data_IF_609924068682
#
_entry.id   IF_609924068682
#
_cell.length_a   1.000
_cell.length_b   1.000
_cell.length_c   1.000
_cell.angle_alpha   90.00
_cell.angle_beta   90.00
_cell.angle_gamma   90.00
#
_symmetry.space_group_name_H-M   'P 1'
#
loop_
_entity.id
_entity.type
_entity.pdbx_description
1 polymer ?
#
# COMPACT_ATOMS: atom_id res chain seq x y z
N UNK A 1 -21.54 -44.11 11.07
CA UNK A 1 -20.95 -42.59 10.71
C UNK A 1 -19.79 -42.23 10.50
N UNK A 2 -18.93 -42.49 9.52
CA UNK A 2 -17.98 -41.68 9.14
C UNK A 2 -17.51 -41.14 7.86
N UNK A 3 -19.01 -41.45 7.32
CA UNK A 3 -18.54 -41.06 5.67
C UNK A 3 -19.06 -39.24 4.89
N UNK A 4 -19.17 -38.93 6.61
CA UNK A 4 -19.99 -37.01 6.41
C UNK A 4 -18.88 -35.90 6.67
N UNK A 5 -17.37 -36.47 7.06
CA UNK A 5 -16.41 -35.78 7.20
C UNK A 5 -15.00 -35.90 6.52
N UNK A 6 -15.70 -36.75 5.30
CA UNK A 6 -14.17 -36.97 4.52
C UNK A 6 -14.15 -35.91 3.49
N UNK A 7 -15.54 -35.32 3.16
CA UNK A 7 -15.68 -34.47 2.06
C UNK A 7 -15.43 -32.66 1.87
N UNK A 8 -15.52 -32.48 3.70
CA UNK A 8 -14.97 -31.14 3.65
C UNK A 8 -13.63 -30.88 3.83
N UNK A 9 -12.77 -31.36 4.73
CA UNK A 9 -11.61 -31.27 4.47
C UNK A 9 -10.61 -31.39 2.93
N UNK A 10 -11.09 -32.30 2.51
CA UNK A 10 -10.49 -31.73 0.49
C UNK A 10 -10.53 -30.61 -0.27
N UNK A 11 -11.76 -29.64 0.16
CA UNK A 11 -11.23 -28.40 -0.06
C UNK A 11 -10.49 -27.17 0.47
N UNK A 12 -10.24 -27.45 1.97
CA UNK A 12 -9.67 -26.48 2.35
C UNK A 12 -7.84 -26.70 2.19
N UNK A 13 -7.15 -27.56 1.95
CA UNK A 13 -5.80 -27.66 1.25
C UNK A 13 -5.94 -26.77 -0.32
N UNK A 14 -6.29 -26.77 -0.60
CA UNK A 14 -6.79 -26.18 -2.65
C UNK A 14 -6.61 -24.71 -2.26
N UNK A 15 -7.08 -24.25 -1.07
CA UNK A 15 -7.40 -22.85 -0.40
C UNK A 15 -6.17 -22.33 0.10
N UNK A 16 -5.56 -22.63 0.66
CA UNK A 16 -4.35 -22.44 1.19
C UNK A 16 -3.25 -22.31 0.40
N UNK A 17 -3.41 -23.13 -0.86
CA UNK A 17 -1.80 -23.28 -1.59
C UNK A 17 -2.02 -22.21 -2.56
N UNK A 18 -3.67 -21.66 -2.93
CA UNK A 18 -3.63 -20.69 -3.87
C UNK A 18 -3.68 -19.14 -3.28
N UNK A 19 -3.78 -19.30 -1.43
CA UNK A 19 -3.51 -18.20 -0.72
C UNK A 19 -1.78 -17.81 -0.84
N UNK A 20 -1.03 -18.84 -0.56
CA UNK A 20 0.53 -18.54 -0.52
C UNK A 20 1.04 -17.78 -1.48
N UNK A 21 0.68 -18.34 -2.82
CA UNK A 21 1.30 -17.87 -3.97
C UNK A 21 0.99 -16.39 -4.08
N UNK A 22 -0.07 -15.85 -3.61
CA UNK A 22 -0.77 -14.94 -4.36
C UNK A 22 0.14 -14.07 -3.38
N UNK A 23 0.38 -13.84 -2.33
CA UNK A 23 1.29 -12.96 -1.32
C UNK A 23 2.54 -13.11 -1.51
N UNK A 24 3.32 -13.79 -1.91
CA UNK A 24 4.47 -14.46 -2.17
C UNK A 24 5.29 -13.60 -3.45
N UNK A 25 4.44 -13.45 -4.30
CA UNK A 25 4.69 -12.62 -5.60
C UNK A 25 4.41 -10.82 -5.53
N UNK A 26 3.49 -10.59 -4.10
CA UNK A 26 3.31 -9.09 -4.00
C UNK A 26 4.66 -8.59 -3.43
N UNK A 27 5.03 -9.21 -2.35
CA UNK A 27 6.37 -9.18 -1.96
C UNK A 27 7.49 -8.87 -2.13
N UNK A 28 7.74 -9.68 -3.21
CA UNK A 28 8.69 -9.62 -4.13
C UNK A 28 9.10 -8.55 -5.40
N UNK A 29 7.38 -8.08 -5.58
CA UNK A 29 7.30 -6.92 -6.94
C UNK A 29 7.51 -5.43 -6.31
N UNK A 30 8.41 -4.90 -6.03
CA UNK A 30 8.48 -3.87 -5.40
C UNK A 30 9.45 -3.02 -5.47
N UNK A 31 9.46 -1.64 -5.46
CA UNK A 31 10.97 -0.72 -5.24
C UNK A 31 10.64 -0.30 -3.83
N UNK A 32 11.74 -0.58 -3.27
CA UNK A 32 11.62 0.06 -1.92
C UNK A 32 11.98 1.68 -2.27
N UNK A 33 11.00 2.57 -1.57
CA UNK A 33 10.41 3.85 -1.77
C UNK A 33 10.54 4.87 -1.04
N UNK A 34 9.90 4.79 0.14
CA UNK A 34 9.41 5.15 1.44
C UNK A 34 9.33 4.51 2.68
N UNK A 35 9.83 5.04 3.81
CA UNK A 35 9.68 4.26 5.11
C UNK A 35 8.25 4.60 6.18
N UNK A 36 7.80 3.20 6.42
CA UNK A 36 6.78 3.45 7.33
C UNK A 36 6.98 4.12 8.83
N UNK A 37 6.28 5.13 8.94
CA UNK A 37 5.65 5.90 10.13
C UNK A 37 5.72 4.82 11.48
N UNK A 38 5.25 3.43 11.49
CA UNK A 38 5.33 2.67 12.30
C UNK A 38 6.24 1.73 12.65
N UNK A 39 6.68 1.02 11.87
CA UNK A 39 8.44 0.40 12.09
C UNK A 39 9.29 0.58 11.50
N UNK A 40 9.67 1.77 10.73
CA UNK A 40 10.55 2.33 10.56
C UNK A 40 11.32 2.19 9.33
N UNK A 41 10.48 0.65 8.83
CA UNK A 41 11.18 -0.61 7.38
C UNK A 41 10.83 0.59 6.39
N UNK A 42 11.52 0.39 5.22
CA UNK A 42 11.22 0.10 3.75
C UNK A 42 9.83 -0.43 3.51
N UNK A 43 9.20 0.44 2.48
CA UNK A 43 7.77 0.13 1.95
C UNK A 43 8.13 -0.03 0.76
N UNK A 44 7.53 -1.20 0.38
CA UNK A 44 7.63 -1.48 -1.08
C UNK A 44 6.56 -0.41 -2.15
N UNK A 45 6.90 0.06 -3.19
CA UNK A 45 6.07 0.37 -3.98
C UNK A 45 6.03 0.39 -5.18
N UNK A 46 4.83 -0.59 -5.19
CA UNK A 46 3.92 -1.53 -6.62
C UNK A 46 3.59 -0.35 -7.48
N UNK A 47 3.84 0.00 -8.88
CA UNK A 47 3.47 0.53 -9.54
C UNK A 47 2.28 -0.20 -10.47
N UNK A 48 2.25 -1.19 -10.20
CA UNK A 48 1.18 -2.71 -10.64
C UNK A 48 -0.47 -1.38 -10.42
N UNK A 49 -1.54 -1.09 -11.27
CA UNK A 49 -2.23 -0.51 -11.11
C UNK A 49 -3.50 -1.47 -9.97
N UNK A 50 -4.20 -1.61 -9.14
CA UNK A 50 -4.33 0.04 -8.52
C UNK A 50 -2.71 0.48 -8.30
N UNK A 51 -2.45 1.95 -8.28
CA UNK A 51 -0.86 1.98 -7.33
C UNK A 51 -0.63 1.86 -6.31
N UNK A 52 -0.05 1.18 -5.35
CA UNK A 52 0.39 1.24 -3.92
C UNK A 52 1.45 1.37 -3.03
N UNK A 53 1.67 1.10 -1.68
CA UNK A 53 2.76 0.84 -1.17
C UNK A 53 2.27 -0.02 -0.02
N UNK A 54 3.07 -1.19 -0.01
CA UNK A 54 3.00 -2.23 0.96
C UNK A 54 4.26 -2.19 1.93
N UNK A 55 3.96 -2.65 3.51
CA UNK A 55 4.86 -2.61 4.37
C UNK A 55 5.16 -4.08 4.85
N UNK A 56 6.23 -4.81 4.14
CA UNK A 56 6.23 -6.12 4.90
C UNK A 56 6.60 -6.33 5.94
N UNK A 57 6.58 -5.31 6.96
CA UNK A 57 6.77 -5.38 8.42
C UNK A 57 5.46 -5.95 9.60
N UNK A 58 4.53 -4.61 8.62
CA UNK A 58 3.30 -4.28 9.45
C UNK A 58 1.91 -5.12 8.56
N UNK A 59 2.52 -5.58 7.63
CA UNK A 59 1.68 -6.05 6.51
C UNK A 59 0.83 -5.34 5.68
N UNK A 60 0.32 -4.06 5.76
CA UNK A 60 -0.41 -3.07 5.55
C UNK A 60 0.02 -2.48 4.03
N UNK A 61 -1.28 -2.14 3.66
CA UNK A 61 -1.04 -2.11 2.32
C UNK A 61 -1.83 -0.18 2.39
N UNK A 62 -1.56 0.70 1.49
CA UNK A 62 -1.34 2.11 1.40
C UNK A 62 -2.04 2.12 -0.01
N UNK A 63 -3.12 2.46 -0.43
CA UNK A 63 -3.92 2.95 -1.64
C UNK A 63 -2.49 4.56 -2.15
N UNK A 64 -2.45 4.29 -3.17
CA UNK A 64 -2.26 5.55 -3.96
C UNK A 64 -2.99 6.23 -4.55
N UNK A 65 -3.40 7.57 -5.01
CA UNK A 65 -3.33 8.17 -6.27
C UNK A 65 -2.94 7.60 -7.64
N UNK A 66 -4.00 8.00 -8.46
CA UNK A 66 -3.90 6.80 -9.61
C UNK A 66 -3.34 8.33 -10.85
N UNK A 67 -2.86 7.51 -11.90
CA UNK A 67 -2.42 8.48 -13.15
C UNK A 67 -1.47 9.73 -12.90
N UNK A 68 -0.76 9.24 -11.97
CA UNK A 68 0.59 10.30 -11.75
C UNK A 68 1.80 8.95 -11.43
N UNK A 69 3.07 9.98 -11.30
CA UNK A 69 4.21 9.13 -11.11
C UNK A 69 4.81 9.36 -9.07
N UNK A 70 5.02 8.88 -8.68
CA UNK A 70 5.44 8.53 -7.38
C UNK A 70 6.89 8.59 -6.93
N UNK A 71 7.95 9.45 -6.46
CA UNK A 71 8.54 9.65 -6.21
C UNK A 71 8.66 9.58 -4.36
N UNK A 72 9.86 9.58 -4.33
CA UNK A 72 10.16 9.94 -2.45
C UNK A 72 10.29 11.41 -2.16
N UNK A 73 10.27 12.02 -1.32
CA UNK A 73 9.57 13.44 -0.97
C UNK A 73 11.12 13.82 0.21
N UNK A 74 12.12 14.03 -0.45
CA UNK A 74 13.03 14.53 0.56
C UNK A 74 13.28 14.08 1.91
N UNK A 75 13.01 12.72 1.88
CA UNK A 75 13.28 11.77 2.85
C UNK A 75 12.26 12.55 4.47
N UNK A 76 11.17 13.70 4.09
CA UNK A 76 10.36 14.28 5.11
C UNK A 76 9.82 13.23 6.09
N UNK A 77 9.41 13.19 7.17
CA UNK A 77 8.71 12.34 7.90
C UNK A 77 7.30 13.39 8.60
N UNK A 78 5.51 12.81 8.43
CA UNK A 78 5.04 13.60 8.78
C UNK A 78 4.68 13.45 9.78
N UNK A 79 4.46 15.11 10.70
CA UNK A 79 4.82 15.10 11.93
C UNK A 79 3.75 14.23 12.67
N UNK A 80 2.30 14.00 12.01
CA UNK A 80 1.32 13.22 12.91
C UNK A 80 1.57 11.74 13.27
N UNK A 81 2.29 11.06 11.81
CA UNK A 81 2.53 9.65 11.93
C UNK A 81 3.83 8.87 11.98
N UNK A 82 4.62 10.06 11.99
CA UNK A 82 5.93 9.67 11.46
C UNK A 82 6.58 9.04 9.82
N UNK A 83 5.08 8.60 9.19
CA UNK A 83 5.82 8.02 7.54
C UNK A 83 6.28 8.76 6.94
N UNK A 84 6.97 8.72 5.78
CA UNK A 84 7.89 9.16 5.24
C UNK A 84 6.68 9.69 3.78
N UNK A 85 6.88 11.14 3.39
CA UNK A 85 6.26 11.54 2.74
C UNK A 85 6.85 11.40 1.15
N UNK A 86 5.81 11.24 0.19
CA UNK A 86 6.34 10.67 -0.98
C UNK A 86 5.39 12.25 -1.85
N UNK A 87 6.20 12.30 -2.39
CA UNK A 87 5.75 13.19 -4.17
C UNK A 87 5.08 12.68 -5.26
N UNK A 88 3.76 12.68 -5.11
CA UNK A 88 3.16 12.62 -6.51
C UNK A 88 2.67 13.34 -7.96
N UNK A 89 2.94 13.05 -8.83
CA UNK A 89 3.30 14.08 -10.00
C UNK A 89 2.29 13.50 -11.03
N UNK A 90 1.60 14.68 -11.32
CA UNK A 90 0.45 14.40 -12.50
C UNK A 90 1.06 14.67 -13.59
N UNK A 91 0.88 13.44 -14.92
CA UNK A 91 1.28 13.65 -15.62
C UNK A 91 0.08 14.56 -17.15
N UNK A 92 0.48 16.35 -17.20
CA UNK A 92 0.12 16.85 -18.23
C UNK A 92 0.75 17.87 -18.31
N UNK A 93 -0.17 18.67 -18.84
CA UNK A 93 0.25 20.28 -19.48
C UNK A 93 0.33 20.85 -18.17
N UNK A 94 -0.54 20.90 -16.71
CA UNK A 94 -0.50 20.98 -15.69
C UNK A 94 -0.18 20.56 -14.76
N UNK A 95 1.70 19.89 -14.66
CA UNK A 95 1.72 19.14 -14.09
C UNK A 95 1.76 19.51 -12.80
N UNK A 96 0.71 19.32 -11.95
CA UNK A 96 0.71 19.63 -10.78
C UNK A 96 1.37 18.28 -9.68
N UNK A 97 2.14 18.84 -8.95
CA UNK A 97 3.46 17.95 -8.21
C UNK A 97 2.64 18.40 -6.55
N UNK A 98 2.47 17.61 -5.51
CA UNK A 98 2.18 17.78 -4.29
C UNK A 98 2.93 16.48 -3.40
N UNK A 99 3.37 16.79 -2.47
CA UNK A 99 3.78 15.75 -1.22
C UNK A 99 2.42 15.32 -0.76
N UNK A 100 2.93 14.04 -0.51
CA UNK A 100 1.24 12.95 -0.41
C UNK A 100 1.96 12.47 1.33
N UNK A 101 1.33 12.07 2.32
CA UNK A 101 1.28 11.40 3.44
C UNK A 101 0.35 9.84 2.73
N UNK A 102 1.38 9.06 2.76
CA UNK A 102 0.55 7.44 2.53
C UNK A 102 -0.54 7.13 3.51
N UNK A 103 -0.32 7.70 4.36
CA UNK A 103 -1.61 7.14 5.90
C UNK A 103 -2.34 8.09 6.06
N UNK A 104 -2.07 9.69 5.88
CA UNK A 104 -3.30 10.59 6.02
C UNK A 104 -4.11 10.30 4.68
N UNK A 105 -3.49 10.13 3.36
CA UNK A 105 -4.76 10.10 2.23
C UNK A 105 -5.47 8.21 2.33
N UNK A 106 -5.42 7.70 3.30
CA UNK A 106 -6.03 5.96 3.24
C UNK A 106 -7.02 6.51 4.88
N UNK A 107 -6.00 7.00 5.84
CA UNK A 107 -6.76 7.37 7.03
C UNK A 107 -6.83 8.88 7.03
N UNK A 108 -7.50 10.25 6.80
CA UNK A 108 -7.61 11.16 7.23
C UNK A 108 -7.59 11.43 8.72
N UNK A 109 -6.60 12.20 9.39
CA UNK A 109 -6.77 12.23 10.93
C UNK A 109 -7.93 13.15 11.73
N UNK A 110 -8.48 13.77 10.45
CA UNK A 110 -9.33 14.94 10.97
C UNK A 110 -10.63 14.45 9.94
N UNK A 111 -12.12 14.60 10.88
CA UNK A 111 -13.06 14.37 10.35
C UNK A 111 -13.62 14.61 9.98
N UNK A 112 -13.20 15.44 8.51
CA UNK A 112 -13.40 16.51 7.77
C UNK A 112 -12.44 17.33 7.01
N UNK A 113 -11.35 16.91 6.72
CA UNK A 113 -10.57 17.15 5.49
C UNK A 113 -10.33 16.31 4.69
N UNK A 114 -11.51 16.85 4.04
CA UNK A 114 -12.06 16.46 2.64
C UNK A 114 -11.42 16.49 1.95
N UNK A 115 -10.86 15.30 1.05
CA UNK A 115 -10.14 15.22 -0.18
C UNK A 115 -10.13 16.75 -0.81
N UNK A 116 -9.50 17.66 -0.73
CA UNK A 116 -9.89 19.50 -1.62
C UNK A 116 -9.07 19.00 -2.13
N UNK A 117 -9.81 18.21 -3.57
CA UNK A 117 -9.11 18.12 -4.93
C UNK A 117 -9.69 19.58 -5.26
N UNK A 118 -8.94 20.65 -5.46
CA UNK A 118 -8.96 22.06 -6.42
C UNK A 118 -7.89 21.95 -7.73
#
# INVERSE_FOLDING_TARGET
MQTKFAFFTSSIARMDELFEATFTSLAATGKPLSKCGVCARYMKYIAARPSRLYCNQCEAVYALPQGGVIKLYKELTCPLDGFELVLFSLGGEDGRTYPLCPCCYNTPPFEGAAKVFG
#
